data_IF_040270461792
#
_entry.id   IF_040270461792
#
_cell.length_a   1.000
_cell.length_b   1.000
_cell.length_c   1.000
_cell.angle_alpha   90.00
_cell.angle_beta   90.00
_cell.angle_gamma   90.00
#
_symmetry.space_group_name_H-M   'P 1'
#
loop_
_entity.id
_entity.type
_entity.pdbx_description
1 polymer ?
#
# COMPACT_ATOMS: atom_id res chain seq x y z
N UNK A 1 6.93 -15.28 18.30
CA UNK A 1 5.99 -15.80 19.30
C UNK A 1 4.54 -15.89 18.90
N UNK A 2 4.03 -17.32 18.36
CA UNK A 2 2.45 -17.41 18.12
C UNK A 2 2.34 -17.54 19.65
N UNK A 3 1.23 -16.42 19.79
CA UNK A 3 0.63 -16.26 21.32
C UNK A 3 -0.58 -17.36 21.10
N UNK A 4 -0.30 -17.90 22.57
CA UNK A 4 -1.16 -19.23 22.85
C UNK A 4 -2.86 -18.99 22.34
N UNK A 5 -3.95 -20.03 21.81
CA UNK A 5 -4.92 -20.45 21.22
C UNK A 5 -6.11 -19.21 22.06
N UNK A 6 -5.49 -18.99 23.73
CA UNK A 6 -6.58 -18.23 24.21
C UNK A 6 -6.51 -16.55 23.76
N UNK A 7 -5.45 -16.12 23.59
CA UNK A 7 -4.79 -14.99 23.29
C UNK A 7 -5.23 -14.76 22.04
N UNK A 8 -5.65 -15.65 21.02
CA UNK A 8 -6.40 -15.34 19.70
C UNK A 8 -7.96 -15.53 19.67
N UNK A 9 -8.21 -16.27 20.46
CA UNK A 9 -9.78 -16.43 21.10
C UNK A 9 -9.69 -14.85 21.81
N UNK A 10 -9.59 -13.97 22.08
CA UNK A 10 -9.78 -12.93 22.99
C UNK A 10 -9.92 -11.82 21.91
N UNK A 11 -8.43 -11.41 21.19
CA UNK A 11 -8.23 -10.91 20.02
C UNK A 11 -9.25 -10.89 18.69
N UNK A 12 -10.03 -12.39 18.41
CA UNK A 12 -11.06 -12.35 17.49
C UNK A 12 -12.46 -11.86 18.31
N UNK A 13 -12.39 -11.81 19.26
CA UNK A 13 -13.58 -11.17 20.06
C UNK A 13 -13.64 -9.87 19.78
N UNK A 14 -12.64 -9.47 20.43
CA UNK A 14 -12.25 -7.82 20.77
C UNK A 14 -12.77 -7.15 19.24
N UNK A 15 -11.78 -8.10 17.96
CA UNK A 15 -12.02 -7.31 16.87
C UNK A 15 -13.52 -7.44 16.42
N UNK A 16 -14.11 -8.25 16.66
CA UNK A 16 -15.77 -8.48 16.21
C UNK A 16 -16.42 -7.40 17.07
N UNK A 17 -16.19 -7.17 18.35
CA UNK A 17 -16.85 -6.54 18.90
C UNK A 17 -16.58 -4.88 18.71
N UNK A 18 -15.32 -4.52 18.26
CA UNK A 18 -15.13 -3.43 17.91
C UNK A 18 -13.92 -3.81 16.43
N UNK A 19 -14.63 -3.24 15.67
CA UNK A 19 -13.73 -3.44 14.39
C UNK A 19 -12.62 -2.15 13.71
N UNK A 20 -12.45 -1.14 14.83
CA UNK A 20 -11.45 -0.35 14.69
C UNK A 20 -10.37 -0.57 16.35
N UNK A 21 -10.69 -1.48 16.94
CA UNK A 21 -9.60 -1.82 18.11
C UNK A 21 -8.66 -3.23 17.09
N UNK A 22 -8.33 -2.89 16.05
CA UNK A 22 -7.46 -3.55 14.92
C UNK A 22 -6.21 -3.82 16.12
N UNK A 23 -5.73 -5.27 16.09
CA UNK A 23 -4.07 -5.29 16.65
C UNK A 23 -3.21 -4.52 16.24
N UNK A 24 -2.28 -4.12 17.26
CA UNK A 24 -1.38 -3.33 17.05
C UNK A 24 0.14 -3.80 15.72
N UNK A 25 -0.01 -5.15 15.89
CA UNK A 25 0.86 -5.77 15.06
C UNK A 25 -0.08 -5.53 13.71
N UNK A 26 -0.80 -5.13 12.81
CA UNK A 26 -1.03 -4.94 11.78
C UNK A 26 -1.39 -3.73 11.34
N UNK A 27 -1.38 -2.50 12.62
CA UNK A 27 -1.12 -1.20 12.33
C UNK A 27 0.25 -1.14 12.16
N UNK A 28 0.80 -1.77 12.82
CA UNK A 28 2.76 -1.27 12.16
C UNK A 28 3.09 -2.06 10.98
N UNK A 29 2.65 -3.89 10.25
CA UNK A 29 3.05 -4.00 9.86
C UNK A 29 2.35 -4.10 8.62
N UNK A 30 0.72 -3.62 8.30
CA UNK A 30 0.09 -4.32 7.45
C UNK A 30 -0.51 -2.47 7.34
N UNK A 31 -0.07 -1.29 7.55
CA UNK A 31 -0.98 -0.53 7.50
C UNK A 31 -1.64 0.00 6.11
N UNK A 32 -1.14 -0.61 5.20
CA UNK A 32 -2.06 -0.42 3.98
C UNK A 32 -3.16 -1.46 4.24
N UNK A 33 -3.41 -1.91 4.82
CA UNK A 33 -4.23 -3.22 5.05
C UNK A 33 -5.18 -2.19 6.57
N UNK A 34 -5.20 -1.24 6.69
CA UNK A 34 -5.96 -0.78 8.12
C UNK A 34 -7.35 -0.70 7.08
N UNK A 35 -7.53 0.21 6.64
CA UNK A 35 -9.10 0.79 6.20
C UNK A 35 -9.58 -0.40 5.77
N UNK A 36 -9.12 -0.91 4.97
CA UNK A 36 -9.73 -1.83 3.94
C UNK A 36 -10.61 -3.26 4.77
N UNK A 37 -9.77 -3.26 6.21
CA UNK A 37 -10.16 -4.76 7.59
C UNK A 37 -10.90 -3.86 7.70
N UNK A 38 -11.06 -2.42 8.58
CA UNK A 38 -11.98 -1.99 9.26
C UNK A 38 -13.67 -2.01 8.63
N UNK A 39 -13.53 -1.58 6.86
CA UNK A 39 -14.31 -2.22 6.30
C UNK A 39 -15.50 -3.24 6.25
N UNK A 40 -14.02 -4.21 6.03
CA UNK A 40 -14.84 -5.68 6.04
C UNK A 40 -15.54 -6.16 7.26
N UNK A 41 -14.84 -5.59 8.44
CA UNK A 41 -15.02 -5.80 9.82
C UNK A 41 -16.20 -5.14 10.16
N UNK A 42 -16.61 -4.31 9.46
CA UNK A 42 -17.78 -3.04 9.79
C UNK A 42 -19.13 -4.08 10.47
N UNK A 43 -19.66 -3.34 11.53
CA UNK A 43 -21.13 -4.25 11.96
C UNK A 43 -22.19 -3.83 11.37
N UNK A 44 -22.05 -2.99 10.18
CA UNK A 44 -23.09 -2.28 9.69
C UNK A 44 -22.90 -2.91 8.22
N UNK A 45 -23.95 -4.03 7.67
CA UNK A 45 -23.76 -4.71 6.33
C UNK A 45 -23.79 -4.28 5.39
N UNK A 46 -23.94 -2.67 5.02
CA UNK A 46 -24.24 -1.85 3.86
C UNK A 46 -22.57 -1.15 3.98
N UNK A 47 -21.82 -0.91 5.11
CA UNK A 47 -20.56 -0.35 4.58
C UNK A 47 -19.62 -1.44 4.69
N UNK A 48 -19.97 -2.86 4.58
CA UNK A 48 -19.03 -3.52 3.94
C UNK A 48 -19.09 -3.91 2.22
N UNK A 49 -17.23 -3.49 2.62
CA UNK A 49 -17.49 -4.01 0.93
C UNK A 49 -17.31 -5.16 0.00
N UNK A 50 -18.50 -5.73 -1.06
CA UNK A 50 -18.47 -6.55 -1.80
C UNK A 50 -17.10 -7.35 -1.94
N UNK A 51 -17.07 -8.56 -2.80
CA UNK A 51 -16.28 -9.14 -3.14
C UNK A 51 -15.39 -8.93 -4.06
N UNK A 52 -16.38 -8.11 -5.22
CA UNK A 52 -16.16 -7.69 -6.53
C UNK A 52 -15.69 -6.29 -6.18
N UNK A 53 -16.22 -5.45 -5.46
CA UNK A 53 -15.04 -4.04 -4.76
C UNK A 53 -14.17 -4.55 -4.29
N UNK A 54 -13.81 -5.34 -3.56
CA UNK A 54 -12.71 -5.79 -3.16
C UNK A 54 -11.57 -6.04 -4.21
N UNK A 55 -11.91 -6.87 -5.31
CA UNK A 55 -11.28 -7.42 -6.04
C UNK A 55 -10.64 -6.36 -7.23
N UNK A 56 -11.29 -5.46 -7.29
CA UNK A 56 -11.22 -3.90 -7.99
C UNK A 56 -10.06 -2.29 -7.28
N UNK A 57 -10.25 -2.83 -5.60
CA UNK A 57 -9.27 -2.02 -5.31
C UNK A 57 -7.98 -2.36 -5.87
N UNK A 58 -6.63 -1.18 -5.16
CA UNK A 58 -5.42 -1.10 -6.02
C UNK A 58 -4.88 -2.00 -4.90
N UNK A 59 -5.06 -2.44 -3.83
CA UNK A 59 -4.26 -3.13 -3.20
C UNK A 59 -4.51 -4.81 -3.20
N UNK A 60 -5.87 -4.91 -3.68
CA UNK A 60 -5.54 -6.79 -4.31
C UNK A 60 -5.60 -7.19 -5.80
N UNK A 61 -5.23 -5.96 -6.30
CA UNK A 61 -5.16 -6.26 -7.88
C UNK A 61 -4.04 -5.83 -8.17
N UNK A 62 -3.37 -7.45 -8.89
CA UNK A 62 -2.54 -7.84 -9.03
C UNK A 62 -1.82 -7.19 -10.47
N UNK A 63 -1.03 -6.45 -10.66
CA UNK A 63 -0.55 -5.63 -11.62
C UNK A 63 0.45 -7.22 -12.55
N UNK A 64 -0.24 -7.24 -13.80
CA UNK A 64 0.43 -8.15 -14.12
C UNK A 64 1.63 -8.04 -14.19
N UNK A 65 2.21 -8.86 -14.92
CA UNK A 65 4.20 -8.90 -15.37
C UNK A 65 4.04 -8.04 -16.27
N UNK A 66 3.13 -8.17 -17.57
CA UNK A 66 3.08 -7.06 -18.62
C UNK A 66 3.15 -5.49 -17.64
N UNK A 67 2.34 -5.19 -17.38
CA UNK A 67 2.01 -3.78 -16.64
C UNK A 67 3.12 -3.92 -15.61
N UNK A 68 4.20 -4.13 -14.83
CA UNK A 68 4.91 -3.85 -13.79
C UNK A 68 6.22 -3.98 -14.81
N UNK A 69 6.36 -4.62 -16.32
CA UNK A 69 7.63 -4.45 -17.26
C UNK A 69 7.14 -2.93 -17.93
N UNK A 70 5.64 -2.56 -18.39
CA UNK A 70 5.65 -1.18 -18.62
C UNK A 70 5.70 -0.11 -18.12
N UNK A 71 5.46 -0.06 -16.55
CA UNK A 71 5.92 0.81 -15.91
C UNK A 71 7.74 0.95 -15.52
N UNK A 72 8.25 -0.22 -15.18
CA UNK A 72 9.60 -0.01 -15.34
C UNK A 72 10.48 1.05 -16.20
N UNK A 73 9.98 0.45 -17.53
CA UNK A 73 9.92 1.08 -18.73
C UNK A 73 9.74 2.64 -18.92
N UNK A 74 8.88 2.93 -18.16
CA UNK A 74 8.34 4.56 -18.53
C UNK A 74 9.02 4.99 -17.23
N UNK A 75 9.29 4.29 -15.99
CA UNK A 75 10.31 4.86 -15.14
C UNK A 75 12.06 5.04 -15.26
N UNK A 76 12.19 4.08 -16.65
CA UNK A 76 13.67 4.39 -16.78
C UNK A 76 13.93 5.25 -17.63
N UNK A 77 12.90 5.53 -18.26
CA UNK A 77 12.59 7.01 -19.36
C UNK A 77 12.73 7.99 -18.85
N UNK A 78 12.27 8.34 -17.35
CA UNK A 78 12.09 9.35 -16.67
C UNK A 78 13.34 9.72 -15.63
N UNK A 79 14.50 8.48 -15.39
CA UNK A 79 15.20 9.09 -14.80
C UNK A 79 16.13 9.26 -15.82
N UNK A 80 16.10 8.45 -17.28
CA UNK A 80 16.71 9.27 -18.23
C UNK A 80 17.23 10.62 -18.77
N UNK A 81 15.56 11.16 -18.37
CA UNK A 81 15.49 12.53 -19.07
C UNK A 81 16.10 13.21 -17.73
N UNK A 82 15.34 12.92 -16.64
CA UNK A 82 16.01 13.58 -15.28
C UNK A 82 17.47 13.77 -15.39
N UNK A 83 18.35 12.86 -15.59
CA UNK A 83 20.13 12.62 -15.88
C UNK A 83 20.44 13.60 -16.62
N UNK A 84 19.81 13.80 -18.07
CA UNK A 84 20.15 14.56 -18.88
C UNK A 84 19.72 16.09 -18.21
N UNK A 85 18.66 16.36 -18.03
CA UNK A 85 18.37 17.63 -17.29
C UNK A 85 19.56 17.88 -16.14
N UNK A 86 19.65 17.26 -15.20
CA UNK A 86 20.74 17.55 -14.39
C UNK A 86 22.32 17.64 -15.15
N UNK A 87 22.52 17.02 -15.79
CA UNK A 87 24.06 17.35 -16.99
C UNK A 87 23.92 18.53 -17.52
N UNK A 88 22.66 19.07 -17.93
CA UNK A 88 22.48 20.47 -18.61
C UNK A 88 22.79 21.58 -17.69
N UNK A 89 21.69 21.21 -16.41
CA UNK A 89 22.02 22.08 -15.23
C UNK A 89 23.17 22.37 -14.58
N UNK A 90 24.26 21.48 -14.92
CA UNK A 90 26.08 21.18 -14.43
C UNK A 90 26.73 21.62 -15.18
N UNK A 91 26.51 21.80 -16.32
CA UNK A 91 27.22 22.41 -17.46
C UNK A 91 27.40 24.00 -17.37
N UNK A 92 25.65 24.66 -17.56
CA UNK A 92 25.27 25.81 -16.99
C UNK A 92 26.16 26.69 -15.62
N UNK A 93 26.13 26.16 -15.01
CA UNK A 93 26.12 26.56 -13.42
C UNK A 93 27.95 26.35 -13.66
N UNK A 94 28.57 25.43 -14.09
CA UNK A 94 30.24 25.69 -14.58
C UNK A 94 30.53 26.57 -15.46
N UNK A 95 29.84 27.39 -16.67
CA UNK A 95 29.76 28.32 -17.54
C UNK A 95 29.58 29.48 -16.28
N UNK A 96 28.77 29.67 -15.87
CA UNK A 96 28.68 31.01 -14.75
C UNK A 96 29.63 30.75 -13.90
N UNK A 97 30.50 29.94 -13.75
CA UNK A 97 31.67 30.51 -12.37
C UNK A 97 33.05 30.98 -13.19
N UNK A 98 32.78 30.67 -14.70
CA UNK A 98 33.95 31.08 -15.26
C UNK A 98 33.76 32.81 -15.50
#
# INVERSE_FOLDING_TARGET
>A
MFKTDMHRLTTFHNVRVNPSNLPEEIKRDFPEYQEVLTRMLSLDPVERPSAQELLQMPLFTKKSKRDLMMEIEDRDKQIKEMQRKMKELERRIAACKE
#
